data_IF_791392952068
#
_entry.id   IF_791392952068
#
_cell.length_a   1.000
_cell.length_b   1.000
_cell.length_c   1.000
_cell.angle_alpha   90.00
_cell.angle_beta   90.00
_cell.angle_gamma   90.00
#
_symmetry.space_group_name_H-M   'P 1'
#
loop_
_entity.id
_entity.type
_entity.pdbx_description
1 polymer ?
#
# COMPACT_ATOMS: atom_id res chain seq x y z
N UNK A 1 -63.58 14.64 0.85
CA UNK A 1 -63.01 15.62 0.37
C UNK A 1 -61.73 15.02 1.19
N UNK A 2 -61.47 14.76 2.35
CA UNK A 2 -60.03 15.08 3.07
C UNK A 2 -59.53 13.50 2.66
N UNK A 3 -60.42 12.74 2.46
CA UNK A 3 -59.69 11.26 1.97
C UNK A 3 -59.02 11.19 0.68
N UNK A 4 -59.78 11.65 -0.54
CA UNK A 4 -59.16 12.06 -1.45
C UNK A 4 -58.05 12.39 -1.92
N UNK A 5 -57.97 13.94 -1.14
CA UNK A 5 -56.91 14.49 -1.13
C UNK A 5 -55.74 13.75 -0.24
N UNK A 6 -56.08 13.27 0.42
CA UNK A 6 -54.91 12.47 0.97
C UNK A 6 -54.22 11.79 0.19
N UNK A 7 -55.18 10.98 -0.25
CA UNK A 7 -54.66 9.72 -1.16
C UNK A 7 -54.36 9.87 -2.46
N UNK A 8 -54.82 11.17 -3.26
CA UNK A 8 -54.35 11.91 -4.19
C UNK A 8 -52.63 12.61 -3.59
N UNK A 9 -52.35 12.72 -3.00
CA UNK A 9 -51.07 13.58 -2.40
C UNK A 9 -49.81 12.65 -1.89
N UNK A 10 -50.66 10.86 -1.43
CA UNK A 10 -49.82 9.85 -1.02
C UNK A 10 -49.67 9.53 -2.46
N UNK A 11 -50.40 9.31 -3.65
CA UNK A 11 -50.04 9.09 -4.90
C UNK A 11 -48.83 9.71 -5.72
N UNK A 12 -48.91 11.28 -5.79
CA UNK A 12 -48.17 12.55 -6.08
C UNK A 12 -46.75 12.10 -5.78
N UNK A 13 -46.65 11.63 -4.06
CA UNK A 13 -45.43 11.50 -3.51
C UNK A 13 -44.61 10.31 -4.23
N UNK A 14 -45.37 9.41 -4.22
CA UNK A 14 -44.40 7.59 -4.54
C UNK A 14 -44.36 8.15 -6.18
N UNK A 15 -45.15 8.75 -6.56
CA UNK A 15 -44.80 9.13 -8.45
C UNK A 15 -43.22 10.12 -8.55
N UNK A 16 -43.38 10.59 -7.83
CA UNK A 16 -41.63 11.61 -7.76
C UNK A 16 -40.71 10.76 -7.28
N UNK A 17 -40.73 9.99 -6.42
CA UNK A 17 -39.83 8.95 -6.03
C UNK A 17 -39.15 7.74 -7.28
N UNK A 18 -40.08 7.78 -8.29
CA UNK A 18 -40.11 6.68 -9.13
C UNK A 18 -38.73 6.84 -10.06
N UNK A 19 -39.10 8.22 -10.62
CA UNK A 19 -37.89 8.89 -11.50
C UNK A 19 -37.22 9.70 -11.46
N UNK A 20 -35.94 9.31 -10.53
CA UNK A 20 -34.33 10.13 -11.18
C UNK A 20 -33.95 8.70 -12.62
N UNK A 21 -33.82 9.05 -13.51
CA UNK A 21 -33.13 8.40 -13.78
C UNK A 21 -31.31 8.43 -13.15
N UNK A 22 -30.95 7.54 -12.57
CA UNK A 22 -29.41 7.57 -12.28
C UNK A 22 -28.95 7.94 -13.82
N UNK A 23 -28.49 8.88 -14.02
CA UNK A 23 -27.84 9.22 -15.21
C UNK A 23 -26.15 9.00 -14.50
N UNK A 24 -25.69 7.51 -14.64
CA UNK A 24 -24.36 7.17 -14.93
C UNK A 24 -23.59 8.09 -16.02
N UNK A 25 -23.18 8.63 -14.89
CA UNK A 25 -22.08 10.17 -15.56
C UNK A 25 -21.04 9.02 -15.98
N UNK A 26 -21.06 8.98 -17.50
CA UNK A 26 -19.79 7.83 -18.10
C UNK A 26 -18.44 8.80 -18.00
N UNK A 27 -17.38 7.99 -17.05
CA UNK A 27 -16.21 9.21 -16.94
C UNK A 27 -15.27 8.38 -17.96
N UNK A 28 -14.72 9.04 -18.65
CA UNK A 28 -13.67 8.80 -19.59
C UNK A 28 -12.39 8.65 -18.81
N UNK A 29 -11.92 6.84 -18.62
CA UNK A 29 -10.64 6.57 -18.35
C UNK A 29 -9.95 5.86 -19.28
N UNK A 30 -8.19 6.45 -19.00
CA UNK A 30 -7.63 5.24 -19.68
C UNK A 30 -7.33 4.08 -19.14
N UNK A 31 -7.08 4.31 -17.50
CA UNK A 31 -7.22 3.32 -16.87
C UNK A 31 -8.21 3.52 -15.59
N UNK A 32 -8.61 2.58 -15.13
CA UNK A 32 -9.33 2.32 -13.87
C UNK A 32 -8.75 1.18 -12.98
N UNK A 33 -8.44 1.36 -11.89
CA UNK A 33 -8.00 0.80 -10.59
C UNK A 33 -8.87 0.75 -9.52
N UNK A 34 -9.35 -0.75 -9.32
CA UNK A 34 -10.20 -1.31 -8.07
C UNK A 34 -9.13 -1.48 -7.03
N UNK A 35 -9.84 -0.77 -5.53
CA UNK A 35 -9.19 -0.61 -4.61
C UNK A 35 -7.69 0.28 -4.27
N UNK A 36 -7.96 0.78 -3.27
CA UNK A 36 -7.07 2.39 -2.84
C UNK A 36 -5.69 1.67 -2.06
N UNK A 37 -5.87 0.12 -1.81
CA UNK A 37 -4.21 0.36 -1.24
C UNK A 37 -3.29 0.03 -1.60
N UNK A 38 -2.03 -0.67 -0.98
CA UNK A 38 -0.51 -0.18 -1.39
C UNK A 38 -0.28 -1.51 -3.01
N UNK A 39 -1.07 -1.85 -3.05
CA UNK A 39 -0.80 -2.69 -4.79
C UNK A 39 -1.76 -1.59 -5.90
N UNK A 40 -2.71 -1.41 -5.35
CA UNK A 40 -3.64 0.04 -6.80
C UNK A 40 -3.19 1.32 -6.35
N UNK A 41 -2.26 1.65 -5.43
CA UNK A 41 -2.03 2.92 -5.28
C UNK A 41 -0.71 3.45 -6.23
N UNK A 42 -0.08 1.86 -6.28
CA UNK A 42 1.40 1.32 -7.19
C UNK A 42 1.20 1.73 -8.11
N UNK A 43 0.24 0.99 -8.86
CA UNK A 43 -0.15 0.60 -9.97
C UNK A 43 -0.41 1.57 -10.68
N UNK A 44 -1.55 3.16 -10.17
CA UNK A 44 -2.08 4.05 -10.21
C UNK A 44 -0.68 4.83 -11.19
N UNK A 45 0.40 5.06 -9.60
CA UNK A 45 1.76 5.81 -9.81
C UNK A 45 2.43 4.94 -11.00
N UNK A 46 2.77 3.89 -11.00
CA UNK A 46 2.71 3.30 -12.44
C UNK A 46 2.14 3.68 -13.75
N UNK A 47 1.09 3.64 -13.96
CA UNK A 47 0.26 4.08 -14.57
C UNK A 47 0.25 5.35 -15.28
N UNK A 48 0.36 6.18 -14.31
CA UNK A 48 0.68 7.76 -14.92
C UNK A 48 2.38 8.09 -15.11
N UNK A 49 3.23 7.04 -14.38
CA UNK A 49 4.63 7.72 -15.11
C UNK A 49 4.52 7.11 -16.51
N UNK A 50 3.91 6.22 -16.69
CA UNK A 50 4.24 5.10 -18.24
C UNK A 50 3.01 6.06 -18.93
N UNK A 51 2.72 7.46 -18.61
CA UNK A 51 1.49 8.46 -19.55
C UNK A 51 0.06 7.76 -19.54
N UNK A 52 0.02 7.36 -18.34
CA UNK A 52 -2.02 7.56 -18.34
C UNK A 52 -2.09 9.00 -18.30
N UNK A 53 -3.12 9.70 -18.86
CA UNK A 53 -3.40 11.14 -18.94
C UNK A 53 -4.26 10.92 -17.84
N UNK A 54 -5.00 10.23 -17.72
CA UNK A 54 -6.40 10.07 -16.91
C UNK A 54 -6.34 8.45 -16.35
N UNK A 55 -6.33 8.32 -14.66
CA UNK A 55 -6.37 7.19 -13.93
C UNK A 55 -7.60 7.35 -12.92
N UNK A 56 -8.11 6.52 -12.82
CA UNK A 56 -8.97 6.65 -11.80
C UNK A 56 -9.08 5.08 -10.83
N UNK A 57 -9.11 5.89 -9.50
CA UNK A 57 -9.19 4.69 -8.23
C UNK A 57 -10.36 4.55 -7.31
N UNK A 58 -10.64 3.79 -7.38
CA UNK A 58 -12.13 3.57 -7.00
C UNK A 58 -11.83 2.67 -5.63
N UNK A 59 -12.24 3.08 -4.45
CA UNK A 59 -11.76 2.52 -3.10
C UNK A 59 -13.17 2.38 -2.49
N UNK A 60 -13.26 1.17 -1.85
CA UNK A 60 -15.12 0.91 -1.62
C UNK A 60 -15.00 1.73 0.10
N UNK A 61 -13.61 2.31 0.53
CA UNK A 61 -14.01 3.05 1.79
C UNK A 61 -13.59 4.10 1.95
N UNK A 62 -14.07 4.84 2.81
CA UNK A 62 -13.96 6.58 3.18
C UNK A 62 -12.23 7.08 3.13
N UNK A 63 -11.52 6.03 2.99
CA UNK A 63 -9.66 6.23 3.17
C UNK A 63 -8.89 5.21 2.49
N UNK A 64 -8.05 6.00 1.92
CA UNK A 64 -6.97 5.05 0.93
C UNK A 64 -6.09 4.46 1.90
N UNK A 65 -4.92 3.40 1.28
CA UNK A 65 -3.66 2.78 2.11
C UNK A 65 -4.34 1.33 2.09
N UNK A 66 -5.50 1.00 2.32
CA UNK A 66 -5.64 -0.10 2.92
C UNK A 66 -5.45 -0.91 4.45
N UNK A 67 -4.28 -2.16 3.95
CA UNK A 67 -4.13 -2.95 5.06
C UNK A 67 -2.62 -1.46 5.34
N UNK A 68 -2.12 -0.62 4.40
CA UNK A 68 -0.64 0.29 4.89
C UNK A 68 -1.53 0.83 5.98
N UNK A 69 -2.55 1.01 6.41
CA UNK A 69 -2.72 2.10 7.18
C UNK A 69 -2.34 1.37 9.08
N UNK A 70 -2.11 -0.13 8.86
CA UNK A 70 -2.29 -1.26 9.90
C UNK A 70 -0.90 -1.35 9.93
N UNK A 71 0.64 -1.68 9.47
CA UNK A 71 1.71 -1.12 8.82
C UNK A 71 2.77 -0.90 10.08
N UNK A 72 3.66 -1.32 10.63
CA UNK A 72 4.38 0.09 11.36
C UNK A 72 5.35 0.60 10.49
N UNK A 73 5.18 0.25 8.98
CA UNK A 73 6.12 0.59 8.15
C UNK A 73 7.54 -0.05 8.11
N UNK A 74 8.00 -1.23 8.97
CA UNK A 74 8.60 -1.63 8.49
C UNK A 74 8.75 -2.56 7.14
N UNK A 75 9.73 -2.46 6.70
CA UNK A 75 10.02 -3.09 5.07
C UNK A 75 11.38 -3.70 5.24
N UNK A 76 11.81 -5.12 4.20
CA UNK A 76 12.67 -5.61 4.38
C UNK A 76 13.29 -6.03 3.25
N UNK A 77 14.74 -5.57 2.58
CA UNK A 77 15.37 -6.34 1.04
C UNK A 77 16.32 -6.62 1.44
N UNK A 78 16.89 -7.02 -0.03
CA UNK A 78 18.63 -7.27 -0.01
C UNK A 78 19.17 -6.63 -0.91
N UNK A 79 20.54 -5.95 -0.83
CA UNK A 79 21.41 -5.17 -1.65
C UNK A 79 20.57 -4.17 -1.89
N UNK A 80 19.98 -3.38 -1.12
CA UNK A 80 19.40 -2.39 -1.63
C UNK A 80 20.37 -1.01 -1.38
N UNK A 81 20.24 -0.19 -1.63
CA UNK A 81 20.95 0.96 -1.64
C UNK A 81 22.14 1.74 -0.31
N UNK A 82 21.17 1.31 0.90
CA UNK A 82 21.47 1.88 2.53
C UNK A 82 22.30 0.79 2.88
N UNK A 83 21.95 -0.55 2.55
CA UNK A 83 23.02 -1.62 2.94
C UNK A 83 24.61 -1.16 2.11
N UNK A 84 24.02 -0.99 0.88
CA UNK A 84 25.67 -0.47 -0.17
C UNK A 84 26.50 0.86 0.52
N UNK A 85 25.82 1.47 1.06
CA UNK A 85 26.02 2.72 2.17
C UNK A 85 26.57 2.28 3.18
N UNK A 86 25.99 1.42 3.91
CA UNK A 86 26.37 0.61 5.13
C UNK A 86 28.01 -0.21 5.15
N UNK A 87 28.37 -0.49 4.00
CA UNK A 87 28.95 -1.76 3.28
C UNK A 87 28.72 -3.08 3.60
N UNK A 88 27.38 -3.45 3.57
CA UNK A 88 26.79 -4.96 4.29
C UNK A 88 26.61 -5.63 3.05
N UNK A 89 27.14 -6.75 2.81
CA UNK A 89 26.97 -7.13 1.82
C UNK A 89 25.70 -8.81 2.06
N UNK A 90 24.70 -8.37 1.20
CA UNK A 90 23.95 -9.32 0.81
C UNK A 90 23.24 -10.08 -0.28
N UNK A 91 22.24 -10.56 -0.25
CA UNK A 91 21.94 -11.21 -1.53
C UNK A 91 20.30 -11.77 -1.83
N UNK A 92 19.98 -11.43 -2.70
CA UNK A 92 18.29 -12.74 -2.44
C UNK A 92 18.27 -13.59 -2.25
N UNK A 93 19.24 -14.82 -2.49
CA UNK A 93 19.17 -15.97 -2.23
C UNK A 93 19.58 -16.43 -1.13
N UNK A 94 19.94 -15.12 0.25
CA UNK A 94 20.68 -15.11 1.52
C UNK A 94 19.23 -14.43 2.22
N UNK A 95 18.55 -13.73 1.56
CA UNK A 95 17.52 -13.26 2.04
C UNK A 95 15.70 -14.24 2.13
N UNK A 96 15.60 -14.99 0.72
CA UNK A 96 15.05 -16.40 0.43
C UNK A 96 15.02 -17.28 1.64
N UNK A 97 16.18 -17.65 1.99
CA UNK A 97 17.11 -18.76 2.55
C UNK A 97 16.56 -18.66 4.51
N UNK A 98 16.09 -16.92 4.53
CA UNK A 98 15.76 -16.34 6.22
C UNK A 98 14.64 -16.90 5.96
N UNK A 99 13.43 -16.18 5.15
CA UNK A 99 11.95 -16.42 5.05
C UNK A 99 11.87 -17.34 5.18
N UNK A 100 12.38 -18.75 4.64
CA UNK A 100 11.76 -19.99 4.24
C UNK A 100 12.01 -20.65 6.03
N UNK A 101 13.43 -20.40 6.20
CA UNK A 101 13.83 -21.02 7.77
C UNK A 101 12.78 -20.38 8.54
N UNK A 102 12.81 -18.95 8.71
CA UNK A 102 11.85 -18.04 9.54
C UNK A 102 10.19 -19.33 9.58
N UNK A 103 9.86 -19.04 8.25
CA UNK A 103 8.59 -20.00 7.99
C UNK A 103 8.36 -20.96 9.02
N UNK A 104 9.39 -21.90 8.43
CA UNK A 104 9.44 -23.06 9.24
C UNK A 104 9.80 -23.25 10.62
N UNK A 105 10.35 -22.62 11.44
CA UNK A 105 10.44 -22.24 12.41
C UNK A 105 9.06 -21.77 13.65
N UNK A 106 8.72 -21.17 12.84
CA UNK A 106 7.42 -20.86 13.23
C UNK A 106 6.49 -21.71 12.69
N UNK A 107 6.67 -23.15 12.39
CA UNK A 107 5.54 -23.86 12.10
C UNK A 107 4.73 -23.47 10.79
N UNK A 108 5.07 -22.61 9.68
CA UNK A 108 4.09 -22.04 8.58
C UNK A 108 4.46 -23.02 7.66
N UNK A 109 3.82 -22.70 6.70
CA UNK A 109 4.32 -23.58 5.33
C UNK A 109 4.70 -22.47 4.05
N UNK A 110 6.09 -22.26 3.67
CA UNK A 110 6.48 -21.34 3.45
C UNK A 110 6.58 -21.19 1.32
N UNK A 111 5.76 -20.87 1.07
CA UNK A 111 5.35 -20.93 -0.45
C UNK A 111 6.95 -20.36 -0.84
N UNK A 112 7.48 -20.60 -1.72
CA UNK A 112 8.73 -20.96 -2.11
C UNK A 112 8.68 -19.81 -3.27
N UNK A 113 8.30 -20.45 -3.87
CA UNK A 113 8.07 -19.13 -5.55
C UNK A 113 7.49 -18.32 -5.35
N UNK A 114 6.25 -18.14 -4.10
CA UNK A 114 5.88 -16.55 -4.01
C UNK A 114 7.24 -15.79 -3.45
N UNK A 115 7.57 -16.32 -2.23
CA UNK A 115 8.85 -15.69 -1.95
C UNK A 115 9.95 -15.32 -2.44
N UNK A 116 10.53 -16.15 -3.68
CA UNK A 116 11.42 -15.86 -4.48
C UNK A 116 10.98 -14.89 -5.22
N UNK A 117 9.61 -14.42 -5.76
CA UNK A 117 8.89 -13.21 -6.84
C UNK A 117 8.90 -12.10 -5.65
N UNK A 118 8.93 -12.23 -4.22
CA UNK A 118 8.61 -11.29 -3.41
C UNK A 118 10.05 -10.35 -3.29
N UNK A 119 11.15 -11.42 -2.97
CA UNK A 119 12.64 -11.03 -2.04
C UNK A 119 13.08 -10.36 -3.42
N UNK A 120 12.93 -10.47 -4.69
CA UNK A 120 13.55 -10.90 -6.49
C UNK A 120 13.14 -8.79 -6.70
N UNK A 121 11.97 -8.97 -6.20
CA UNK A 121 11.65 -6.98 -6.73
C UNK A 121 11.47 -6.28 -5.20
N UNK A 122 11.33 -6.76 -4.46
CA UNK A 122 12.03 -5.63 -3.23
C UNK A 122 12.62 -5.02 -2.64
N UNK A 123 13.77 -5.05 -3.35
CA UNK A 123 15.36 -3.94 -3.60
C UNK A 123 14.50 -2.91 -4.75
N UNK A 124 14.33 -3.17 -5.53
CA UNK A 124 13.70 -2.13 -6.89
C UNK A 124 12.29 -1.48 -6.07
N UNK A 125 11.50 -2.09 -5.32
CA UNK A 125 10.55 -1.43 -4.78
C UNK A 125 10.88 -0.04 -3.40
N UNK A 126 11.90 -0.98 -2.47
CA UNK A 126 12.88 -0.13 -1.68
C UNK A 126 13.57 0.78 -2.07
N UNK A 127 14.01 0.60 -3.10
CA UNK A 127 15.45 1.76 -3.66
C UNK A 127 14.13 3.06 -3.94
N UNK A 128 13.16 2.58 -5.16
CA UNK A 128 12.80 3.43 -5.66
C UNK A 128 11.95 4.23 -4.49
N UNK A 129 10.91 3.63 -4.04
CA UNK A 129 10.14 4.24 -2.24
C UNK A 129 11.41 5.19 -1.56
N UNK A 130 13.01 5.00 -1.65
CA UNK A 130 13.97 5.77 -1.16
C UNK A 130 13.52 6.80 -1.72
N UNK A 131 14.01 6.66 -3.17
CA UNK A 131 14.44 7.62 -3.84
C UNK A 131 13.48 8.78 -4.23
N UNK A 132 11.87 8.20 -4.01
CA UNK A 132 11.11 8.93 -3.48
C UNK A 132 9.98 10.11 -2.71
N UNK A 133 11.08 9.73 -1.94
CA UNK A 133 10.21 10.31 -0.89
C UNK A 133 11.28 9.63 1.40
N UNK A 134 11.09 8.50 0.61
CA UNK A 134 11.60 7.48 1.60
C UNK A 134 13.26 8.18 2.67
N UNK A 135 13.77 8.60 2.08
CA UNK A 135 14.80 9.42 1.90
C UNK A 135 15.17 10.82 2.72
N UNK A 136 14.36 11.65 2.44
CA UNK A 136 14.01 12.80 2.80
C UNK A 136 12.91 13.17 3.74
N UNK A 137 12.12 11.83 3.95
CA UNK A 137 10.99 11.86 4.68
C UNK A 137 11.44 11.83 6.11
N UNK A 138 11.42 13.46 6.31
CA UNK A 138 11.10 13.63 7.78
C UNK A 138 9.82 13.79 8.16
N UNK A 139 9.35 13.16 7.98
CA UNK A 139 7.25 12.58 8.54
C UNK A 139 7.64 12.47 10.29
N UNK A 140 7.57 13.67 10.59
CA UNK A 140 7.54 13.80 12.08
C UNK A 140 8.69 13.37 12.69
N UNK A 141 10.04 14.02 11.90
CA UNK A 141 11.44 13.73 12.41
C UNK A 141 11.99 12.58 11.97
N UNK A 142 11.09 11.74 11.41
CA UNK A 142 11.62 10.04 11.42
C UNK A 142 12.48 9.67 9.74
N UNK A 143 13.56 9.49 10.09
CA UNK A 143 14.48 8.72 8.81
C UNK A 143 14.00 7.43 8.79
N UNK A 144 14.20 6.74 7.42
CA UNK A 144 14.40 5.21 6.90
C UNK A 144 15.88 4.60 8.11
N UNK A 145 15.77 4.21 8.59
CA UNK A 145 16.94 3.16 9.49
C UNK A 145 16.64 1.78 9.65
N UNK A 146 17.95 1.47 9.58
CA UNK A 146 18.06 0.27 10.02
C UNK A 146 17.10 -0.43 11.59
N UNK A 147 17.08 -1.37 11.37
CA UNK A 147 16.30 -2.00 12.33
C UNK A 147 17.02 -3.70 12.75
N UNK A 148 18.37 -3.67 13.22
CA UNK A 148 18.87 -4.60 13.69
C UNK A 148 18.16 -5.95 14.37
N UNK A 149 17.72 -5.01 15.58
CA UNK A 149 16.46 -5.54 16.55
C UNK A 149 15.90 -6.79 15.85
N UNK A 150 15.10 -6.21 14.66
CA UNK A 150 14.21 -7.20 13.96
C UNK A 150 15.11 -8.50 13.84
N UNK A 151 16.08 -8.67 14.74
CA UNK A 151 17.04 -9.94 13.89
C UNK A 151 16.26 -11.13 13.90
N UNK A 152 15.17 -11.72 12.95
CA UNK A 152 14.48 -12.34 12.22
C UNK A 152 15.44 -12.87 10.93
N UNK A 153 15.76 -12.36 10.55
CA UNK A 153 17.11 -12.43 9.15
C UNK A 153 18.44 -12.42 9.84
N UNK A 154 19.45 -13.34 9.15
CA UNK A 154 21.16 -13.56 9.19
C UNK A 154 21.52 -12.36 8.81
N UNK A 155 21.07 -11.46 8.36
CA UNK A 155 21.93 -9.95 7.84
C UNK A 155 20.57 -9.11 8.06
N UNK A 156 21.53 -7.83 8.69
CA UNK A 156 20.75 -6.63 8.56
C UNK A 156 19.32 -6.23 7.30
N UNK A 157 19.01 -6.19 7.29
CA UNK A 157 18.00 -6.02 5.96
C UNK A 157 16.69 -5.10 6.37
N UNK A 158 15.84 -5.01 7.43
CA UNK A 158 15.05 -4.44 8.08
C UNK A 158 15.28 -3.09 8.03
N UNK A 159 14.50 -1.99 7.46
CA UNK A 159 14.30 -0.73 7.60
C UNK A 159 12.76 -0.62 8.23
N UNK A 160 12.98 0.56 9.21
CA UNK A 160 11.33 0.91 9.79
C UNK A 160 11.89 2.64 9.81
N UNK A 161 10.93 3.42 10.03
CA UNK A 161 10.91 4.80 10.08
C UNK A 161 11.24 5.08 11.87
N UNK A 162 12.04 6.00 12.00
CA UNK A 162 12.26 6.07 13.45
C UNK A 162 12.54 5.39 14.45
N UNK A 163 13.41 5.26 15.36
CA UNK A 163 13.35 4.24 16.71
C UNK A 163 12.41 5.33 17.67
N UNK A 164 12.32 6.27 17.41
CA UNK A 164 11.98 7.50 18.92
C UNK A 164 10.51 7.96 18.81
N UNK A 165 9.79 6.83 18.45
CA UNK A 165 8.18 7.46 18.10
C UNK A 165 7.41 6.19 17.72
N UNK A 166 7.39 5.27 18.94
CA UNK A 166 6.47 4.24 18.46
C UNK A 166 4.91 4.62 18.81
N UNK A 167 4.47 5.57 19.40
CA UNK A 167 2.95 6.37 19.50
C UNK A 167 3.02 6.86 18.19
N UNK A 168 3.60 6.62 17.24
CA UNK A 168 2.88 7.86 15.84
C UNK A 168 3.73 6.83 14.55
N UNK A 169 3.65 5.74 14.68
CA UNK A 169 3.74 4.90 13.64
C UNK A 169 2.50 4.66 12.59
N UNK A 170 2.27 5.91 11.44
CA UNK A 170 2.34 5.33 10.22
C UNK A 170 3.35 4.77 9.27
N UNK A 171 2.95 4.20 8.04
CA UNK A 171 3.93 3.68 7.53
C UNK A 171 4.64 4.30 6.69
N UNK A 172 5.99 5.20 6.64
CA UNK A 172 6.29 6.01 5.54
C UNK A 172 6.17 5.39 4.07
N UNK A 173 5.66 4.58 3.70
CA UNK A 173 5.46 3.78 2.93
C UNK A 173 3.87 4.06 2.05
N UNK A 174 3.34 4.70 3.32
CA UNK A 174 1.72 5.26 2.75
C UNK A 174 1.95 6.59 2.54
N UNK A 175 2.90 7.54 3.15
CA UNK A 175 3.02 8.78 2.71
C UNK A 175 4.03 8.83 1.89
N UNK A 176 4.50 7.96 0.71
CA UNK A 176 4.99 8.24 -0.27
C UNK A 176 4.06 7.41 -1.83
N UNK A 177 3.21 6.87 -1.05
CA UNK A 177 1.55 6.45 -2.19
C UNK A 177 0.62 7.26 -1.98
#
# INVERSE_FOLDING_TARGET
MKRIIATLLSLALVLTTMVMPAMAETADADIIIVGAGGAGLSAAISAAENGAEKVIVLEMTAKTGGALNFTSGSMSAAGTIIQKEEGIEDTVESYVADIINNGNDFGGRPNKELIEVYANNATEVFDWLYENGLKDATWRGAKAVFAPEHALYSIPRTYKCSPDDAANYKSAAHEVL
#
